data_IF_362561972020
#
_entry.id   IF_362561972020
#
_cell.length_a   1.000
_cell.length_b   1.000
_cell.length_c   1.000
_cell.angle_alpha   90.00
_cell.angle_beta   90.00
_cell.angle_gamma   90.00
#
_symmetry.space_group_name_H-M   'P 1'
#
loop_
_entity.id
_entity.type
_entity.pdbx_description
1 polymer ?
#
# COMPACT_ATOMS: atom_id res chain seq x y z
N UNK A 1 -28.15 3.48 -18.78
CA UNK A 1 -27.19 1.90 -19.32
C UNK A 1 -26.14 1.20 -20.17
N UNK A 2 -26.82 1.36 -21.46
CA UNK A 2 -25.95 0.57 -22.57
C UNK A 2 -24.49 1.52 -22.98
N UNK A 3 -24.30 2.71 -22.77
CA UNK A 3 -22.94 3.36 -22.44
C UNK A 3 -21.95 2.49 -22.02
N UNK A 4 -22.09 2.00 -20.48
CA UNK A 4 -21.49 1.41 -19.56
C UNK A 4 -20.94 -0.17 -20.43
N UNK A 5 -22.00 -0.66 -19.81
CA UNK A 5 -21.89 -2.21 -21.14
C UNK A 5 -21.05 -1.78 -22.33
N UNK A 6 -21.32 -0.87 -23.22
CA UNK A 6 -20.28 -0.54 -24.23
C UNK A 6 -18.85 -0.24 -23.91
N UNK A 7 -18.98 0.42 -23.01
CA UNK A 7 -17.49 0.62 -22.55
C UNK A 7 -16.36 -0.21 -21.92
N UNK A 8 -17.33 -0.88 -20.64
CA UNK A 8 -16.77 -2.18 -20.51
C UNK A 8 -16.55 -3.32 -21.54
N UNK A 9 -17.25 -3.33 -22.49
CA UNK A 9 -16.92 -4.31 -23.69
C UNK A 9 -15.79 -3.48 -24.11
N UNK A 10 -15.31 -2.42 -24.47
CA UNK A 10 -14.36 -2.21 -25.35
C UNK A 10 -13.24 -2.05 -24.63
N UNK A 11 -13.45 -2.17 -22.65
CA UNK A 11 -12.09 -1.87 -22.48
C UNK A 11 -11.33 -3.66 -21.96
N UNK A 12 -12.36 -4.33 -22.25
CA UNK A 12 -12.14 -5.74 -22.16
C UNK A 12 -11.79 -6.52 -23.67
N UNK A 13 -11.63 -5.55 -24.92
CA UNK A 13 -11.27 -5.50 -26.25
C UNK A 13 -9.58 -5.03 -26.14
N UNK A 14 -9.37 -4.27 -25.44
CA UNK A 14 -7.67 -3.96 -25.11
C UNK A 14 -7.23 -4.80 -24.36
N UNK A 15 -8.18 -5.23 -23.16
CA UNK A 15 -6.88 -5.75 -21.88
C UNK A 15 -6.89 -6.88 -23.13
N UNK A 16 -5.10 -7.08 -23.46
CA UNK A 16 -5.09 -8.95 -23.89
C UNK A 16 -5.38 -9.45 -22.95
N UNK A 17 -5.87 -10.06 -22.28
CA UNK A 17 -6.18 -11.13 -21.27
C UNK A 17 -5.84 -12.12 -21.89
N UNK A 18 -4.10 -12.60 -22.01
CA UNK A 18 -3.86 -14.08 -22.73
C UNK A 18 -4.39 -15.16 -21.32
N UNK A 19 -5.15 -15.52 -21.59
CA UNK A 19 -6.32 -16.62 -20.84
C UNK A 19 -5.42 -17.64 -20.77
N UNK A 20 -4.35 -17.34 -21.47
CA UNK A 20 -3.16 -18.95 -21.43
C UNK A 20 -2.04 -18.48 -21.07
N UNK A 21 -1.71 -16.71 -20.32
CA UNK A 21 -0.28 -16.53 -19.65
C UNK A 21 -0.20 -17.53 -18.83
N UNK A 22 0.78 -18.09 -19.22
CA UNK A 22 1.22 -20.03 -17.77
C UNK A 22 1.23 -18.28 -16.61
N UNK A 23 1.21 -19.64 -15.99
CA UNK A 23 1.47 -18.71 -14.56
C UNK A 23 2.78 -18.19 -14.13
N UNK A 24 3.86 -19.45 -14.84
CA UNK A 24 5.31 -18.96 -15.26
C UNK A 24 5.57 -17.68 -15.84
N UNK A 25 4.64 -17.29 -17.11
CA UNK A 25 5.44 -16.68 -17.60
C UNK A 25 4.43 -14.96 -16.43
N UNK A 26 4.04 -14.88 -15.81
CA UNK A 26 3.23 -14.01 -15.02
C UNK A 26 4.56 -13.58 -13.83
N UNK A 27 5.33 -14.92 -13.36
CA UNK A 27 6.71 -14.74 -12.48
C UNK A 27 8.06 -14.75 -13.60
N UNK A 28 7.65 -14.57 -14.59
CA UNK A 28 8.91 -14.14 -15.58
C UNK A 28 8.86 -12.46 -15.91
N UNK A 29 7.70 -11.92 -15.99
CA UNK A 29 7.33 -10.20 -16.24
C UNK A 29 8.26 -9.51 -15.12
N UNK A 30 9.18 -8.52 -16.08
CA UNK A 30 9.64 -7.96 -14.79
C UNK A 30 8.88 -6.83 -14.15
N UNK A 31 8.09 -6.26 -14.59
CA UNK A 31 6.76 -5.41 -13.83
C UNK A 31 6.15 -6.28 -12.91
N UNK A 32 6.10 -7.18 -12.93
CA UNK A 32 5.16 -8.25 -12.02
C UNK A 32 5.86 -8.24 -10.86
N UNK A 33 7.27 -8.79 -11.23
CA UNK A 33 8.24 -8.71 -9.92
C UNK A 33 8.59 -7.52 -9.11
N UNK A 34 8.98 -7.00 -10.40
CA UNK A 34 9.07 -5.20 -8.91
C UNK A 34 7.63 -5.31 -8.66
N UNK A 35 6.37 -4.63 -8.94
CA UNK A 35 5.72 -4.75 -7.86
C UNK A 35 5.15 -5.83 -6.93
N UNK A 36 5.78 -6.56 -7.30
CA UNK A 36 5.88 -7.65 -6.06
C UNK A 36 6.59 -7.29 -5.10
N UNK A 37 8.11 -6.81 -5.53
CA UNK A 37 9.00 -6.46 -4.39
C UNK A 37 8.83 -5.69 -3.74
N UNK A 38 8.48 -4.26 -4.39
CA UNK A 38 7.96 -3.20 -4.11
C UNK A 38 6.51 -3.06 -2.73
N UNK A 39 5.54 -4.48 -3.28
CA UNK A 39 4.32 -4.78 -2.46
C UNK A 39 5.33 -5.37 -1.27
N UNK A 40 6.15 -6.46 -1.53
CA UNK A 40 7.08 -7.21 -0.36
C UNK A 40 7.68 -6.28 0.41
N UNK A 41 8.84 -5.19 0.00
CA UNK A 41 8.98 -4.41 0.57
C UNK A 41 8.10 -3.30 1.70
N UNK A 42 7.14 -2.96 1.17
CA UNK A 42 6.42 -1.84 1.77
C UNK A 42 5.45 -2.40 2.70
N UNK A 43 5.80 -3.78 2.87
CA UNK A 43 4.88 -4.66 3.73
C UNK A 43 5.77 -4.73 5.12
N UNK A 44 7.13 -4.90 4.82
CA UNK A 44 7.90 -5.42 5.71
C UNK A 44 8.78 -4.12 6.28
N UNK A 45 8.67 -2.94 5.47
CA UNK A 45 8.73 -1.39 5.91
C UNK A 45 8.23 -0.92 6.92
N UNK A 46 6.17 -1.48 6.68
CA UNK A 46 5.42 -0.23 7.63
C UNK A 46 5.25 -1.28 8.86
N UNK A 47 5.52 -3.06 8.59
CA UNK A 47 5.48 -3.49 10.45
C UNK A 47 6.65 -3.71 11.14
N UNK A 48 7.85 -3.72 10.23
CA UNK A 48 9.01 -2.76 10.77
C UNK A 48 8.97 -2.07 11.77
N UNK A 49 8.18 -0.45 10.96
CA UNK A 49 8.37 0.91 11.94
C UNK A 49 7.01 0.35 12.57
N UNK A 50 5.99 0.06 12.69
CA UNK A 50 4.58 -0.02 13.26
C UNK A 50 5.66 -0.93 15.02
N UNK A 51 6.23 -1.96 14.87
CA UNK A 51 6.76 -2.66 16.26
C UNK A 51 8.23 -2.07 16.61
N UNK A 52 8.99 -1.14 15.84
CA UNK A 52 10.30 -0.62 16.60
C UNK A 52 9.73 0.68 16.81
N UNK A 53 8.81 1.92 16.21
CA UNK A 53 8.83 2.89 16.47
C UNK A 53 8.51 3.62 17.48
N UNK A 54 7.63 2.52 18.89
CA UNK A 54 7.50 3.04 19.87
C UNK A 54 8.37 2.53 21.06
N UNK A 55 9.35 1.41 20.50
CA UNK A 55 10.52 1.23 21.40
C UNK A 55 11.64 2.08 21.41
N UNK A 56 12.21 2.31 19.72
CA UNK A 56 13.16 3.47 19.64
C UNK A 56 12.70 4.57 20.05
N UNK A 57 10.96 5.24 20.41
CA UNK A 57 10.74 6.49 20.88
C UNK A 57 11.05 6.37 22.50
N UNK A 58 10.72 4.96 23.26
CA UNK A 58 10.59 5.10 24.37
C UNK A 58 12.33 5.07 25.00
N UNK A 59 13.40 4.51 24.12
CA UNK A 59 14.44 4.39 24.01
C UNK A 59 15.50 5.99 24.13
N UNK A 60 14.98 6.92 22.93
CA UNK A 60 15.30 8.25 23.14
C UNK A 60 15.34 9.29 23.75
N UNK A 61 13.65 8.64 24.56
CA UNK A 61 13.02 9.90 25.60
C UNK A 61 12.52 8.76 27.19
N UNK A 62 13.91 8.35 27.50
CA UNK A 62 13.81 7.50 28.43
C UNK A 62 12.89 8.33 29.97
N UNK A 63 12.91 9.24 30.15
CA UNK A 63 12.24 10.20 30.72
C UNK A 63 10.89 10.82 30.72
N UNK A 64 10.23 9.93 29.11
CA UNK A 64 8.86 10.47 29.39
C UNK A 64 7.98 9.38 29.32
N UNK A 65 6.70 9.90 29.99
CA UNK A 65 5.40 8.73 30.07
C UNK A 65 5.36 8.10 29.03
N UNK A 66 4.76 6.75 29.29
CA UNK A 66 4.17 6.09 28.17
C UNK A 66 3.27 6.54 27.26
N UNK A 67 2.50 7.68 28.24
CA UNK A 67 0.99 8.27 27.45
C UNK A 67 2.03 9.47 26.28
N UNK A 68 2.72 9.87 26.42
CA UNK A 68 3.77 10.80 25.31
C UNK A 68 4.12 9.89 24.17
N UNK A 69 5.10 8.82 24.70
CA UNK A 69 5.60 8.18 23.65
C UNK A 69 4.49 7.28 22.75
N UNK A 70 3.18 7.04 23.25
CA UNK A 70 1.95 6.27 22.36
C UNK A 70 1.63 7.79 21.76
N UNK A 71 1.29 8.45 22.05
CA UNK A 71 1.10 9.76 21.39
C UNK A 71 1.57 10.26 20.05
N UNK A 72 3.27 10.48 20.85
CA UNK A 72 4.14 10.40 19.54
C UNK A 72 4.21 9.85 18.14
N UNK A 73 3.98 8.40 18.14
CA UNK A 73 4.01 7.12 17.93
C UNK A 73 2.36 6.96 16.98
N UNK A 74 1.55 7.36 16.97
CA UNK A 74 0.47 7.57 16.52
C UNK A 74 0.54 9.09 15.51
N UNK A 75 1.23 10.05 15.18
CA UNK A 75 1.32 10.72 14.61
C UNK A 75 1.39 10.42 12.81
N UNK A 76 2.46 9.43 12.53
CA UNK A 76 2.74 9.05 11.36
C UNK A 76 1.04 8.44 10.87
N UNK A 77 0.69 7.65 12.00
CA UNK A 77 -0.89 7.31 11.64
C UNK A 77 -2.24 8.13 10.94
N UNK A 78 -2.11 8.87 11.87
CA UNK A 78 -3.14 9.87 11.80
C UNK A 78 -2.25 10.55 10.58
N UNK A 79 -1.59 10.76 10.01
CA UNK A 79 -1.05 11.58 8.53
C UNK A 79 -1.36 10.55 7.66
N UNK A 80 -0.99 8.69 7.87
CA UNK A 80 -1.47 7.97 6.95
C UNK A 80 -2.93 7.83 6.61
N UNK A 81 -4.29 8.23 7.67
CA UNK A 81 -5.38 8.34 7.85
C UNK A 81 -6.04 9.71 6.70
N UNK A 82 -5.02 10.63 6.89
CA UNK A 82 -5.27 12.38 6.12
C UNK A 82 -4.62 11.86 5.07
N UNK A 83 -3.74 11.49 4.41
CA UNK A 83 -3.13 10.81 3.21
C UNK A 83 -4.16 9.75 2.71
N UNK A 84 -4.23 9.05 2.78
CA UNK A 84 -5.28 7.95 2.47
C UNK A 84 -7.15 8.23 1.94
N UNK A 85 -7.64 9.54 2.93
CA UNK A 85 -8.75 10.49 3.05
C UNK A 85 -8.51 11.19 0.96
N UNK A 86 -7.61 11.49 1.55
CA UNK A 86 -7.37 12.84 0.34
C UNK A 86 -7.31 11.61 -1.00
N UNK A 87 -6.01 10.86 -1.07
CA UNK A 87 -5.92 10.11 -2.48
C UNK A 87 -7.15 9.27 -2.73
N UNK A 88 -7.89 9.06 -1.69
CA UNK A 88 -9.48 8.37 -1.82
C UNK A 88 -10.17 9.53 -2.80
N UNK A 89 -10.33 10.52 -2.48
CA UNK A 89 -11.18 11.86 -2.87
C UNK A 89 -10.74 12.18 -4.05
N UNK A 90 -9.28 11.85 -4.94
CA UNK A 90 -8.97 12.08 -5.85
C UNK A 90 -9.18 10.82 -6.94
N UNK A 91 -9.38 10.09 -6.76
CA UNK A 91 -9.41 8.84 -7.42
C UNK A 91 -11.11 8.81 -7.83
N UNK A 92 -12.02 9.49 -7.53
CA UNK A 92 -13.85 9.77 -7.52
C UNK A 92 -13.43 10.46 -8.51
#
# INVERSE_FOLDING_TARGET
KGWLTAQIAADNRGAVVNQHASWFSALKNKVVLLLSLVWFLQAFGSIGITLFLPLILKSMASEQSDVVISLLSAVPFIFACLFMYLNGRHSD
#
